data_IF_513011918829
#
_entry.id   IF_513011918829
#
_cell.length_a   1.000
_cell.length_b   1.000
_cell.length_c   1.000
_cell.angle_alpha   90.00
_cell.angle_beta   90.00
_cell.angle_gamma   90.00
#
_symmetry.space_group_name_H-M   'P 1'
#
loop_
_entity.id
_entity.type
_entity.pdbx_description
1 polymer ?
#
# COMPACT_ATOMS: atom_id res chain seq x y z
N UNK A 1 -8.25 6.63 -10.01
CA UNK A 1 -9.90 7.73 -9.41
C UNK A 1 -10.67 7.74 -10.55
N UNK A 2 -10.02 8.77 -11.41
CA UNK A 2 -11.29 9.05 -12.10
C UNK A 2 -11.03 8.01 -13.51
N UNK A 3 -10.37 7.64 -13.84
CA UNK A 3 -10.19 6.13 -14.53
C UNK A 3 -11.33 5.34 -14.08
N UNK A 4 -11.70 5.30 -12.87
CA UNK A 4 -12.35 4.03 -12.43
C UNK A 4 -14.04 4.62 -11.95
N UNK A 5 -14.68 6.02 -12.71
CA UNK A 5 -15.59 7.05 -12.66
C UNK A 5 -15.71 7.92 -11.50
N UNK A 6 -14.65 8.20 -10.49
CA UNK A 6 -14.57 8.76 -8.95
C UNK A 6 -14.02 9.87 -9.38
N UNK A 7 -14.63 11.38 -9.03
CA UNK A 7 -14.56 12.18 -8.43
C UNK A 7 -13.50 12.48 -7.97
N UNK A 8 -12.37 13.90 -8.53
CA UNK A 8 -11.37 13.87 -7.87
C UNK A 8 -11.48 14.51 -6.53
N UNK A 9 -12.31 15.51 -6.28
CA UNK A 9 -12.72 16.38 -4.95
C UNK A 9 -13.00 15.45 -3.80
N UNK A 10 -14.18 14.40 -4.51
CA UNK A 10 -14.21 13.03 -4.07
C UNK A 10 -13.30 12.45 -3.10
N UNK A 11 -11.84 11.81 -3.84
CA UNK A 11 -10.86 11.38 -3.35
C UNK A 11 -10.35 12.12 -2.28
N UNK A 12 -10.29 13.53 -2.83
CA UNK A 12 -8.86 14.09 -2.07
C UNK A 12 -10.23 14.39 -0.73
N UNK A 13 -11.13 14.31 -0.63
CA UNK A 13 -11.98 14.74 0.60
C UNK A 13 -11.02 13.81 1.46
N UNK A 14 -10.99 12.55 1.16
CA UNK A 14 -10.66 11.32 1.83
C UNK A 14 -11.73 11.17 2.83
N UNK A 15 -13.33 11.74 2.87
CA UNK A 15 -14.39 11.35 4.10
C UNK A 15 -14.76 10.32 4.27
N UNK A 16 -14.97 8.93 2.71
CA UNK A 16 -15.11 8.15 2.71
C UNK A 16 -13.70 6.77 3.28
N UNK A 17 -12.59 7.32 3.86
CA UNK A 17 -12.17 6.44 4.04
C UNK A 17 -12.36 5.76 5.48
N UNK A 18 -12.85 4.73 5.32
CA UNK A 18 -13.21 3.73 6.78
C UNK A 18 -11.94 4.13 7.96
N UNK A 19 -12.78 4.31 8.71
CA UNK A 19 -11.46 5.07 9.48
C UNK A 19 -10.46 3.35 10.17
N UNK A 20 -10.72 2.37 10.16
CA UNK A 20 -9.48 1.39 10.37
C UNK A 20 -8.83 1.72 9.33
N UNK A 21 -9.05 1.89 8.25
CA UNK A 21 -7.92 2.14 6.97
C UNK A 21 -7.28 3.40 7.75
N UNK A 22 -7.47 4.38 8.14
CA UNK A 22 -7.01 5.75 8.39
C UNK A 22 -5.99 5.20 9.71
N UNK A 23 -6.41 4.43 10.62
CA UNK A 23 -5.74 4.55 11.91
C UNK A 23 -4.76 3.25 11.39
N UNK A 24 -4.90 1.98 10.75
CA UNK A 24 -3.65 1.41 10.25
C UNK A 24 -2.63 2.12 9.03
N UNK A 25 -2.95 2.91 8.51
CA UNK A 25 -1.99 4.18 7.32
C UNK A 25 -1.65 5.64 8.66
N UNK A 26 -2.42 5.48 9.30
CA UNK A 26 -1.42 6.38 10.87
C UNK A 26 -0.67 6.22 11.16
N UNK A 27 -0.92 4.18 11.58
CA UNK A 27 -0.11 3.25 12.57
C UNK A 27 1.91 3.30 12.01
N UNK A 28 1.36 3.56 10.47
CA UNK A 28 2.89 3.23 9.92
C UNK A 28 4.03 4.54 9.60
N UNK A 29 2.72 6.39 9.87
CA UNK A 29 3.51 7.30 9.42
C UNK A 29 3.77 7.49 11.43
N UNK A 30 3.51 6.90 12.06
CA UNK A 30 3.67 6.79 13.61
C UNK A 30 4.29 6.07 13.72
N UNK A 31 5.27 4.98 12.86
CA UNK A 31 6.09 3.83 13.27
C UNK A 31 7.49 5.11 12.56
N UNK A 32 7.02 5.09 11.87
CA UNK A 32 8.49 6.18 10.88
C UNK A 32 8.54 7.20 11.63
N UNK A 33 7.58 7.72 12.51
CA UNK A 33 8.24 9.28 13.37
C UNK A 33 8.89 8.54 14.54
N UNK A 34 8.46 7.46 14.93
CA UNK A 34 9.02 7.25 16.64
C UNK A 34 10.26 5.70 16.42
N UNK A 35 10.50 5.46 15.64
CA UNK A 35 11.50 4.69 15.46
C UNK A 35 12.47 5.18 14.34
N UNK A 36 13.91 4.46 14.75
CA UNK A 36 15.12 4.95 14.05
C UNK A 36 15.33 4.25 12.44
N UNK A 37 16.18 4.99 12.13
CA UNK A 37 16.13 4.81 10.50
C UNK A 37 16.31 3.62 10.09
N UNK A 38 16.61 2.76 10.43
CA UNK A 38 16.94 1.21 10.50
C UNK A 38 15.71 0.58 10.31
N UNK A 39 14.49 1.08 11.23
CA UNK A 39 13.14 0.14 11.28
C UNK A 39 12.43 0.91 9.82
N UNK A 40 12.28 1.86 9.74
CA UNK A 40 11.86 3.20 9.17
C UNK A 40 12.05 2.72 7.61
N UNK A 41 13.30 2.37 7.22
CA UNK A 41 13.36 1.93 5.89
C UNK A 41 13.22 0.43 6.00
N UNK A 42 13.36 -0.39 6.66
CA UNK A 42 13.07 -1.47 6.37
C UNK A 42 11.61 -2.20 6.19
N UNK A 43 11.01 -0.84 7.01
CA UNK A 43 9.27 -1.49 6.50
C UNK A 43 9.25 -0.84 5.53
N UNK A 44 9.93 0.07 4.51
CA UNK A 44 9.89 -0.13 3.14
C UNK A 44 9.83 -1.21 2.24
N UNK A 45 10.43 -2.28 2.31
CA UNK A 45 11.08 -2.96 1.75
C UNK A 45 10.07 -3.87 1.17
N UNK A 46 8.58 -4.15 1.55
CA UNK A 46 7.49 -4.52 1.07
C UNK A 46 7.50 -4.22 -0.61
N UNK A 47 7.93 -3.00 -0.86
CA UNK A 47 8.38 -2.68 -1.87
C UNK A 47 9.33 -3.89 -3.19
N UNK A 48 9.81 -4.65 -2.13
CA UNK A 48 10.81 -5.88 -3.16
C UNK A 48 9.82 -6.80 -3.92
N UNK A 49 8.46 -7.01 -3.44
CA UNK A 49 7.40 -7.35 -3.59
C UNK A 49 6.06 -6.51 -4.83
N UNK A 50 6.11 -5.31 -4.88
CA UNK A 50 5.46 -4.82 -5.55
C UNK A 50 5.08 -4.75 -6.89
N UNK A 51 6.74 -4.94 -7.47
CA UNK A 51 6.67 -4.91 -9.25
C UNK A 51 5.63 -6.19 -9.55
N UNK A 52 6.28 -7.51 -8.94
CA UNK A 52 5.45 -8.41 -9.37
C UNK A 52 3.22 -8.03 -8.92
N UNK A 53 2.59 -7.70 -7.94
CA UNK A 53 1.59 -7.11 -7.53
C UNK A 53 0.92 -6.27 -8.85
N UNK A 54 1.98 -5.80 -9.18
CA UNK A 54 1.75 -4.64 -10.21
C UNK A 54 1.30 -4.61 -11.15
N UNK A 55 2.11 -5.71 -11.72
CA UNK A 55 1.79 -6.35 -13.04
C UNK A 55 0.86 -7.55 -12.98
N UNK A 56 0.63 -8.27 -11.92
CA UNK A 56 -0.43 -9.17 -11.81
C UNK A 56 -1.62 -8.01 -12.44
N UNK A 57 -2.00 -6.58 -11.07
CA UNK A 57 -3.05 -6.02 -11.08
C UNK A 57 -2.83 -5.55 -12.88
N UNK A 58 -2.18 -4.98 -13.30
CA UNK A 58 -2.24 -4.44 -14.96
C UNK A 58 -3.20 -5.90 -16.13
N UNK A 59 -2.65 -6.81 -15.45
CA UNK A 59 -3.53 -8.15 -16.24
C UNK A 59 -4.72 -7.98 -15.83
N UNK A 60 -4.89 -7.97 -14.74
CA UNK A 60 -6.12 -8.50 -14.53
C UNK A 60 -7.34 -7.28 -14.51
N UNK A 61 -6.80 -5.94 -14.48
CA UNK A 61 -8.06 -4.86 -15.17
C UNK A 61 -7.84 -4.89 -16.19
N UNK A 62 -7.14 -5.13 -17.21
CA UNK A 62 -7.40 -5.14 -18.95
C UNK A 62 -8.13 -6.41 -19.33
N UNK A 63 -8.21 -7.44 -18.53
CA UNK A 63 -9.04 -8.48 -18.33
C UNK A 63 -10.35 -9.06 -17.93
N UNK A 64 -10.50 -8.34 -16.94
CA UNK A 64 -11.59 -8.65 -16.17
C UNK A 64 -12.52 -7.02 -15.81
N UNK A 65 -11.75 -5.93 -16.20
CA UNK A 65 -12.76 -4.49 -15.71
C UNK A 65 -12.04 -3.86 -16.71
N UNK A 66 -12.70 -3.88 -17.94
CA UNK A 66 -12.73 -3.26 -19.14
C UNK A 66 -12.94 -2.00 -19.43
N UNK A 67 -14.25 -1.39 -18.03
CA UNK A 67 -14.56 -0.24 -18.07
C UNK A 67 -13.55 1.10 -17.12
N UNK A 68 -12.63 0.24 -16.88
CA UNK A 68 -11.38 1.07 -16.67
C UNK A 68 -10.26 1.51 -17.45
N UNK A 69 -10.70 3.20 -17.91
CA UNK A 69 -9.40 3.73 -18.72
C UNK A 69 -8.23 3.38 -18.30
N UNK A 70 -7.54 3.11 -20.04
CA UNK A 70 -6.15 2.16 -19.71
C UNK A 70 -5.41 3.46 -19.34
N UNK A 71 -5.47 4.70 -19.52
CA UNK A 71 -4.79 5.87 -18.66
C UNK A 71 -4.44 5.76 -17.41
N UNK A 72 -5.62 5.14 -16.43
CA UNK A 72 -5.61 5.18 -14.94
C UNK A 72 -4.63 3.87 -14.75
N UNK A 73 -4.00 2.74 -15.90
CA UNK A 73 -3.07 1.94 -15.41
C UNK A 73 -1.95 2.71 -15.18
N UNK A 74 -1.69 3.68 -16.24
CA UNK A 74 -0.24 4.50 -15.84
C UNK A 74 0.44 4.18 -14.67
N UNK A 75 -0.08 4.43 -13.49
CA UNK A 75 0.17 4.36 -12.49
C UNK A 75 0.80 3.07 -11.85
N UNK A 76 0.68 1.99 -12.47
CA UNK A 76 0.78 0.74 -12.10
C UNK A 76 2.08 0.54 -12.74
N UNK A 77 1.94 0.74 -13.96
CA UNK A 77 2.92 0.39 -15.07
C UNK A 77 4.57 1.15 -14.43
N UNK A 78 4.46 2.58 -14.28
CA UNK A 78 5.48 3.61 -13.42
C UNK A 78 5.73 2.67 -11.95
N UNK A 79 4.86 2.28 -11.11
CA UNK A 79 5.44 1.17 -10.08
C UNK A 79 6.10 0.18 -10.24
N UNK A 80 6.32 -0.55 -11.35
CA UNK A 80 7.26 -1.54 -11.43
C UNK A 80 8.52 -1.37 -11.68
N UNK A 81 8.81 -0.19 -12.21
CA UNK A 81 10.62 0.42 -12.50
C UNK A 81 11.11 0.64 -11.25
N UNK A 82 9.96 2.29 -10.80
CA UNK A 82 10.22 2.74 -9.67
C UNK A 82 10.48 1.31 -8.52
N UNK A 83 9.32 1.36 -8.25
CA UNK A 83 9.80 0.03 -6.72
C UNK A 83 10.45 -1.05 -7.19
N UNK A 84 11.94 -1.22 -8.37
CA UNK A 84 12.52 -2.28 -8.21
C UNK A 84 13.70 -1.35 -7.93
N UNK A 85 14.13 0.01 -8.40
CA UNK A 85 15.15 1.19 -7.72
C UNK A 85 15.02 1.14 -6.71
N UNK A 86 13.49 2.01 -5.74
CA UNK A 86 13.64 1.98 -4.53
C UNK A 86 13.76 0.98 -3.61
N UNK A 87 13.60 -0.40 -3.77
CA UNK A 87 14.07 -1.58 -3.25
C UNK A 87 15.31 -1.71 -3.46
N UNK A 88 15.76 -1.52 -4.01
CA UNK A 88 17.45 -2.01 -4.17
C UNK A 88 18.09 -0.72 -2.96
N UNK A 89 17.77 0.23 -3.53
CA UNK A 89 18.53 1.18 -2.37
C UNK A 89 18.03 1.10 -0.93
N UNK A 90 17.11 0.66 -0.45
CA UNK A 90 16.29 0.55 0.80
C UNK A 90 16.76 -0.72 1.39
N UNK A 91 16.57 -1.59 0.37
CA UNK A 91 17.68 -2.92 0.83
C UNK A 91 19.54 -3.05 1.04
N UNK A 92 19.65 -1.77 0.31
CA UNK A 92 21.48 -1.59 0.48
C UNK A 92 21.41 -1.08 1.88
N UNK A 93 20.95 0.14 1.67
CA UNK A 93 20.73 0.31 3.53
C UNK A 93 20.69 -0.28 4.49
N UNK A 94 19.45 -0.75 4.57
CA UNK A 94 19.33 -2.12 5.61
C UNK A 94 20.65 -2.76 5.39
N UNK A 95 20.97 -3.31 4.81
CA UNK A 95 22.45 -4.26 4.67
C UNK A 95 23.11 -3.18 5.60
N UNK A 96 23.39 -2.24 5.19
CA UNK A 96 24.76 -1.60 5.73
C UNK A 96 24.59 -1.55 7.16
N UNK A 97 23.55 -1.17 7.24
CA UNK A 97 23.21 -0.32 8.91
C UNK A 97 22.77 -1.93 10.07
N UNK A 98 22.31 -2.83 9.51
CA UNK A 98 22.00 -3.88 10.40
C UNK A 98 23.02 -4.46 10.81
N UNK A 99 23.95 -4.07 12.01
CA UNK A 99 25.55 -5.14 11.79
C UNK A 99 25.41 -5.84 13.05
N UNK A 100 24.57 -6.20 13.74
CA UNK A 100 24.03 -7.15 14.49
C UNK A 100 22.53 -8.00 14.67
N UNK A 101 23.01 -9.33 14.94
CA UNK A 101 21.85 -10.15 14.45
C UNK A 101 20.44 -9.27 15.68
N UNK A 102 20.84 -8.50 16.42
CA UNK A 102 19.59 -7.95 17.21
C UNK A 102 19.39 -6.39 15.86
N UNK A 103 19.69 -6.28 15.38
CA UNK A 103 19.74 -5.25 14.29
C UNK A 103 19.17 -6.30 12.81
N UNK A 104 19.03 -7.10 12.89
CA UNK A 104 18.68 -7.98 11.22
C UNK A 104 17.11 -8.36 12.29
N UNK A 105 16.98 -8.72 13.33
CA UNK A 105 15.44 -8.95 13.98
C UNK A 105 14.64 -7.54 14.19
N UNK A 106 15.37 -6.04 13.99
CA UNK A 106 14.40 -5.43 14.24
C UNK A 106 13.80 -5.08 12.86
N UNK A 107 14.99 -5.15 11.56
CA UNK A 107 14.77 -4.79 10.39
C UNK A 107 13.22 -5.59 9.97
N UNK A 108 13.78 -6.97 10.46
CA UNK A 108 12.66 -7.95 9.54
C UNK A 108 11.31 -7.88 10.88
N UNK A 109 11.33 -7.72 11.86
CA UNK A 109 10.27 -7.06 12.79
C UNK A 109 9.52 -5.55 12.17
N UNK A 110 10.49 -4.70 12.02
CA UNK A 110 9.38 -3.65 10.90
C UNK A 110 9.28 -4.14 9.64
N UNK A 111 9.38 -5.41 8.82
CA UNK A 111 8.83 -5.42 7.68
C UNK A 111 7.77 -6.25 8.07
N UNK A 112 7.70 -6.78 8.67
CA UNK A 112 6.26 -7.71 9.08
C UNK A 112 5.30 -6.67 9.87
N UNK A 113 5.99 -5.40 10.66
CA UNK A 113 4.40 -4.61 11.03
C UNK A 113 4.09 -3.80 9.73
N UNK A 114 5.14 -3.99 8.81
CA UNK A 114 4.27 -3.17 7.79
C UNK A 114 3.22 -4.36 6.51
N UNK A 115 3.89 -5.66 6.60
CA UNK A 115 2.69 -6.74 6.18
C UNK A 115 1.53 -6.84 6.94
N UNK A 116 1.55 -6.28 8.32
CA UNK A 116 0.09 -6.46 9.25
C UNK A 116 -0.85 -4.67 8.79
N UNK A 117 -0.06 -4.01 8.61
CA UNK A 117 -0.32 -2.68 8.19
C UNK A 117 -1.10 -2.93 6.95
N UNK A 118 -1.05 -3.02 5.83
CA UNK A 118 -1.20 -3.87 4.75
C UNK A 118 -2.15 -4.98 4.58
N UNK A 119 -2.23 -5.53 5.39
CA UNK A 119 -3.66 -6.59 5.84
C UNK A 119 -4.55 -5.68 6.50
N UNK A 120 -4.11 -5.35 7.49
CA UNK A 120 -5.52 -4.35 8.39
C UNK A 120 -6.04 -3.92 7.50
N UNK A 121 -5.35 -2.93 6.36
CA UNK A 121 -5.98 -2.21 5.17
C UNK A 121 -7.15 -2.74 4.64
N UNK A 122 -6.70 -3.87 3.95
CA UNK A 122 -7.64 -4.46 3.21
C UNK A 122 -8.69 -5.61 4.38
N UNK A 123 -8.16 -5.94 5.35
CA UNK A 123 -9.67 -6.52 6.22
C UNK A 123 -10.73 -5.63 6.18
N UNK A 124 -10.21 -4.71 6.57
CA UNK A 124 -11.24 -3.15 7.17
C UNK A 124 -12.07 -2.81 5.70
N UNK A 125 -11.54 -3.17 4.35
CA UNK A 125 -11.91 -2.71 3.24
C UNK A 125 -12.98 -4.01 2.79
N UNK A 126 -12.67 -5.05 3.46
CA UNK A 126 -13.41 -5.85 2.97
C UNK A 126 -14.79 -6.22 4.31
N UNK A 127 -14.73 -5.83 5.62
CA UNK A 127 -15.86 -5.61 6.27
C UNK A 127 -16.48 -3.96 6.16
N UNK A 128 -16.01 -3.71 5.24
CA UNK A 128 -16.98 -1.69 5.11
C UNK A 128 -17.94 -2.44 4.71
N UNK A 129 -18.86 -2.51 5.59
CA UNK A 129 -20.32 -2.27 5.31
C UNK A 129 -20.36 -1.59 3.99
N UNK A 130 -21.05 -2.04 2.59
CA UNK A 130 -21.81 -0.56 1.86
C UNK A 130 -22.66 -0.04 2.39
N UNK A 131 -22.64 1.04 3.02
CA UNK A 131 -24.02 1.77 3.45
C UNK A 131 -24.32 2.25 2.65
N UNK A 132 -24.53 2.16 1.36
CA UNK A 132 -25.44 2.26 -0.17
C UNK A 132 -25.63 0.96 -1.20
N UNK A 133 -26.22 -0.04 -0.49
CA UNK A 133 -27.34 -1.03 -0.88
C UNK A 133 -28.14 0.08 -1.22
N UNK A 134 -28.80 -0.16 -2.36
CA UNK A 134 -30.08 0.69 -2.86
C UNK A 134 -31.07 0.07 -1.85
N UNK A 135 -31.39 1.43 -0.67
CA UNK A 135 -32.89 1.17 0.22
C UNK A 135 -34.19 0.37 -0.89
N UNK A 136 -34.28 -0.61 -0.64
CA UNK A 136 -35.60 -1.23 -0.81
C UNK A 136 -36.74 -0.44 -0.07
N UNK A 137 -37.01 0.37 -0.75
CA UNK A 137 -38.02 1.32 -0.31
C UNK A 137 -38.78 1.70 -1.39
N UNK A 138 -40.24 0.98 -1.90
CA UNK A 138 -41.37 1.37 -2.22
C UNK A 138 -42.18 0.13 -3.02
#
# INVERSE_FOLDING_TARGET
GEAAGLDRDRLLSGAEVVPAVRLAVDGYVNFCRLRGPLEAVAASLTELSAPGIMLTRIDAFERYYPWIEREGLAYFRNRVDQGRRDSTEALDLVLTWARSPEDEDRAVAALAFKCDVLWSLLDAVEHADTKDGPGEGA
#
